data_IF_704742941075
#
_entry.id   IF_704742941075
#
_cell.length_a   1.000
_cell.length_b   1.000
_cell.length_c   1.000
_cell.angle_alpha   90.00
_cell.angle_beta   90.00
_cell.angle_gamma   90.00
#
_symmetry.space_group_name_H-M   'P 1'
#
loop_
_entity.id
_entity.type
_entity.pdbx_description
1 polymer ?
#
# COMPACT_ATOMS: atom_id res chain seq x y z
N UNK A 1 5.57 14.35 11.14
CA UNK A 1 4.14 13.53 12.30
C UNK A 1 4.73 13.40 13.29
N UNK A 2 4.25 13.30 14.43
CA UNK A 2 4.60 13.20 16.01
C UNK A 2 5.06 11.65 16.26
N UNK A 3 5.79 11.82 17.43
CA UNK A 3 5.47 10.06 17.56
C UNK A 3 4.60 9.20 18.50
N UNK A 4 3.17 10.33 18.44
CA UNK A 4 2.28 9.25 19.03
C UNK A 4 1.16 8.99 17.90
N UNK A 5 1.10 9.83 16.55
CA UNK A 5 0.39 9.39 15.66
C UNK A 5 0.86 8.22 14.72
N UNK A 6 2.62 8.99 14.42
CA UNK A 6 3.18 7.21 14.06
C UNK A 6 2.81 5.87 15.03
N UNK A 7 2.77 6.33 16.22
CA UNK A 7 2.60 4.59 16.73
C UNK A 7 1.02 4.25 16.53
N UNK A 8 0.16 5.10 16.27
CA UNK A 8 -1.17 5.11 16.17
C UNK A 8 -1.43 4.13 14.53
N UNK A 9 -0.58 4.76 13.55
CA UNK A 9 -0.33 4.18 12.73
C UNK A 9 0.47 3.00 12.07
N UNK A 10 1.64 2.79 13.34
CA UNK A 10 1.87 1.48 13.35
C UNK A 10 1.09 0.39 13.67
N UNK A 11 0.55 0.12 14.47
CA UNK A 11 -0.53 -0.22 15.28
C UNK A 11 -1.63 -0.68 14.31
N UNK A 12 -2.31 0.11 13.62
CA UNK A 12 -2.99 0.15 12.34
C UNK A 12 -3.02 -0.36 11.72
N UNK A 13 -1.69 -0.37 10.86
CA UNK A 13 -0.86 -1.43 9.58
C UNK A 13 -0.66 -2.75 10.34
N UNK A 14 -0.12 -3.00 11.21
CA UNK A 14 -0.08 -4.17 11.85
C UNK A 14 -1.27 -5.01 11.77
N UNK A 15 -2.12 -4.60 12.41
CA UNK A 15 -3.71 -4.90 12.91
C UNK A 15 -4.20 -5.40 10.80
N UNK A 16 -4.66 -4.18 10.84
CA UNK A 16 -4.38 -4.30 8.90
C UNK A 16 -3.67 -5.65 8.24
N UNK A 17 -2.55 -6.00 8.35
CA UNK A 17 -1.36 -6.68 7.94
C UNK A 17 -1.96 -7.85 8.34
N UNK A 18 -2.21 -7.90 9.71
CA UNK A 18 -2.81 -9.45 10.09
C UNK A 18 -3.51 -9.86 9.55
N UNK A 19 -5.14 -9.06 9.61
CA UNK A 19 -6.04 -9.27 8.73
C UNK A 19 -6.03 -9.99 7.97
N UNK A 20 -5.31 -9.12 6.53
CA UNK A 20 -5.15 -9.26 5.38
C UNK A 20 -4.61 -10.20 5.03
N UNK A 21 -3.23 -10.61 5.70
CA UNK A 21 -2.51 -11.84 5.24
C UNK A 21 -3.17 -13.49 6.02
N UNK A 22 -4.19 -13.45 7.01
CA UNK A 22 -4.65 -14.52 7.10
C UNK A 22 -5.76 -14.43 6.74
N UNK A 23 -6.33 -13.86 6.34
CA UNK A 23 -7.90 -13.77 5.13
C UNK A 23 -7.20 -14.15 3.70
N UNK A 24 -6.13 -14.03 2.95
CA UNK A 24 -5.63 -14.70 1.86
C UNK A 24 -5.02 -15.78 1.89
N UNK A 25 -4.45 -15.92 3.42
CA UNK A 25 -3.78 -17.30 3.67
C UNK A 25 -5.20 -18.48 3.49
N UNK A 26 -6.39 -18.26 3.91
CA UNK A 26 -7.68 -18.96 3.99
C UNK A 26 -8.19 -19.15 2.71
N UNK A 27 -8.36 -17.78 1.85
CA UNK A 27 -8.99 -17.93 0.72
C UNK A 27 -7.73 -19.06 0.08
N UNK A 28 -6.47 -18.40 -0.43
CA UNK A 28 -5.72 -20.01 -0.79
C UNK A 28 -6.29 -21.39 -0.45
N UNK A 29 -6.13 -22.01 0.97
CA UNK A 29 -6.08 -23.42 1.39
C UNK A 29 -7.61 -23.31 1.16
N UNK A 30 -8.62 -22.62 1.68
CA UNK A 30 -10.25 -23.20 1.48
C UNK A 30 -10.76 -23.13 0.41
N UNK A 31 -10.21 -22.22 -0.58
CA UNK A 31 -11.08 -21.67 -1.71
C UNK A 31 -10.41 -22.42 -2.76
N UNK A 32 -8.71 -22.28 -3.25
CA UNK A 32 -7.95 -22.89 -4.47
C UNK A 32 -7.09 -23.31 -4.27
N UNK A 33 -7.35 -24.63 -2.82
CA UNK A 33 -6.30 -25.94 -2.74
C UNK A 33 -5.02 -25.46 -2.56
N UNK A 34 -4.59 -24.03 -2.77
CA UNK A 34 -3.07 -23.49 -2.32
C UNK A 34 -2.55 -23.95 -1.11
N UNK A 35 -2.06 -24.80 -0.46
CA UNK A 35 -1.29 -24.51 0.59
C UNK A 35 -0.04 -24.45 0.85
N UNK A 36 0.40 -23.57 1.84
CA UNK A 36 1.94 -23.23 1.88
C UNK A 36 2.73 -24.67 2.79
N UNK A 37 3.94 -24.77 1.88
CA UNK A 37 4.73 -25.86 1.94
C UNK A 37 4.71 -27.29 1.47
N UNK A 38 3.20 -27.45 0.24
CA UNK A 38 2.73 -28.47 0.34
C UNK A 38 2.96 -27.90 -2.01
N UNK A 39 3.08 -29.30 -2.57
CA UNK A 39 2.90 -28.95 -3.79
C UNK A 39 1.72 -28.56 -4.91
N UNK A 40 2.03 -27.13 -5.62
CA UNK A 40 0.81 -27.03 -6.10
C UNK A 40 -0.14 -27.55 -7.02
N UNK A 41 -1.24 -27.44 -7.21
CA UNK A 41 -2.52 -28.11 -7.29
C UNK A 41 -2.21 -27.88 -8.79
N UNK A 42 -1.98 -28.98 -9.74
CA UNK A 42 -2.18 -29.17 -11.10
C UNK A 42 -3.30 -28.65 -12.01
N UNK A 43 -4.29 -28.72 -11.36
CA UNK A 43 -5.76 -28.67 -12.05
C UNK A 43 -6.49 -27.44 -10.76
N UNK A 44 -7.42 -26.87 -11.22
CA UNK A 44 -8.53 -26.02 -10.64
C UNK A 44 -9.30 -27.23 -10.01
N UNK A 45 -9.79 -27.14 -8.39
CA UNK A 45 -11.26 -27.80 -8.18
C UNK A 45 -12.23 -28.08 -8.86
N UNK A 46 -12.78 -29.05 -8.47
CA UNK A 46 -14.29 -28.92 -9.40
C UNK A 46 -15.02 -28.13 -8.80
N UNK A 47 -15.29 -27.83 -7.78
CA UNK A 47 -16.31 -26.64 -7.22
C UNK A 47 -15.87 -25.15 -7.38
N UNK A 48 -14.94 -25.31 -8.34
CA UNK A 48 -14.78 -23.61 -8.74
C UNK A 48 -15.36 -23.23 -9.87
N UNK A 49 -16.04 -22.38 -10.14
CA UNK A 49 -16.75 -21.52 -11.27
C UNK A 49 -15.66 -21.45 -12.48
N UNK A 50 -16.44 -21.05 -13.09
CA UNK A 50 -15.06 -20.32 -14.33
C UNK A 50 -14.44 -19.20 -14.32
N UNK A 51 -14.77 -18.26 -13.33
CA UNK A 51 -13.60 -17.29 -12.80
C UNK A 51 -12.89 -17.69 -12.09
N UNK A 52 -13.27 -18.49 -10.93
CA UNK A 52 -12.45 -19.06 -9.87
C UNK A 52 -11.21 -19.89 -10.30
N UNK A 53 -12.13 -20.68 -11.03
CA UNK A 53 -10.31 -21.25 -12.04
C UNK A 53 -9.72 -20.35 -12.84
N UNK A 54 -10.42 -19.04 -13.73
CA UNK A 54 -9.48 -18.50 -13.89
C UNK A 54 -8.27 -17.26 -12.60
N UNK A 55 -8.82 -17.36 -12.13
CA UNK A 55 -7.84 -16.93 -10.77
C UNK A 55 -6.91 -17.94 -10.13
N UNK A 56 -7.37 -19.10 -10.06
CA UNK A 56 -6.52 -20.42 -9.51
C UNK A 56 -5.34 -20.64 -10.30
N UNK A 57 -5.43 -20.51 -11.72
CA UNK A 57 -4.73 -20.72 -12.91
C UNK A 57 -4.10 -19.44 -12.56
N UNK A 58 -4.22 -18.17 -12.75
CA UNK A 58 -3.12 -17.39 -12.49
C UNK A 58 -2.38 -17.03 -11.44
N UNK A 59 -3.19 -17.68 -9.92
CA UNK A 59 -2.56 -17.61 -8.31
C UNK A 59 -1.69 -18.67 -8.73
N UNK A 60 -1.55 -20.08 -9.97
CA UNK A 60 -0.51 -21.05 -9.95
C UNK A 60 0.99 -20.34 -10.36
N UNK A 61 0.39 -20.05 -11.40
CA UNK A 61 1.52 -19.58 -12.59
C UNK A 61 2.01 -18.48 -11.76
N UNK A 62 1.22 -17.77 -10.62
CA UNK A 62 2.22 -16.76 -10.01
C UNK A 62 3.57 -17.14 -8.97
N UNK A 63 3.03 -18.00 -8.28
CA UNK A 63 3.55 -18.88 -7.62
C UNK A 63 4.95 -19.94 -8.32
N UNK A 64 4.65 -20.34 -9.35
CA UNK A 64 5.64 -20.81 -10.10
C UNK A 64 6.55 -20.17 -10.24
N UNK A 65 6.25 -19.07 -10.77
CA UNK A 65 7.15 -17.81 -11.30
C UNK A 65 8.04 -17.63 -9.99
N UNK A 66 7.56 -17.36 -8.57
CA UNK A 66 8.35 -17.02 -7.36
C UNK A 66 8.89 -18.26 -7.14
N UNK A 67 8.77 -19.37 -7.41
CA UNK A 67 9.57 -20.92 -7.10
C UNK A 67 10.76 -20.88 -8.29
N UNK A 68 10.39 -20.55 -9.30
CA UNK A 68 11.50 -20.31 -10.52
C UNK A 68 12.84 -18.79 -9.96
N UNK A 69 12.11 -18.28 -9.34
CA UNK A 69 13.19 -17.34 -8.74
C UNK A 69 14.09 -17.64 -7.12
N UNK A 70 13.54 -18.82 -6.73
CA UNK A 70 14.30 -19.72 -6.01
C UNK A 70 13.37 -19.36 -4.68
N UNK A 71 12.28 -19.06 -4.77
CA UNK A 71 11.25 -19.38 -3.08
C UNK A 71 10.87 -20.93 -3.35
N UNK A 72 10.99 -21.55 -1.92
CA UNK A 72 10.21 -23.22 -1.68
C UNK A 72 9.03 -22.68 -1.73
N UNK A 73 8.28 -23.59 -1.44
CA UNK A 73 6.72 -23.94 -1.38
C UNK A 73 5.99 -22.93 -1.11
N UNK A 74 6.67 -23.05 0.69
CA UNK A 74 6.44 -22.08 1.40
C UNK A 74 6.64 -20.74 1.35
N UNK A 75 7.83 -20.59 1.11
CA UNK A 75 8.67 -18.79 1.15
C UNK A 75 7.47 -18.03 -0.47
N UNK A 76 6.78 -19.24 -1.21
CA UNK A 76 6.32 -18.55 -2.95
C UNK A 76 4.95 -17.95 -1.48
N UNK A 77 4.15 -19.20 -1.16
CA UNK A 77 2.87 -18.69 -0.78
C UNK A 77 3.19 -17.49 0.50
N UNK A 78 3.94 -17.41 1.35
CA UNK A 78 4.13 -16.33 2.12
C UNK A 78 4.78 -14.82 1.65
N UNK A 79 5.11 -14.93 0.58
CA UNK A 79 5.87 -13.96 -0.25
C UNK A 79 4.15 -13.21 -1.31
N UNK A 80 3.70 -13.83 -1.80
CA UNK A 80 2.28 -14.02 -2.28
C UNK A 80 1.34 -13.22 -1.54
N UNK A 81 1.28 -13.71 -0.70
CA UNK A 81 0.04 -13.79 0.65
C UNK A 81 0.52 -12.08 1.35
N UNK A 82 1.47 -11.86 1.58
CA UNK A 82 2.19 -10.53 1.70
C UNK A 82 2.06 -9.43 0.76
N UNK A 83 2.11 -10.07 -0.12
CA UNK A 83 2.13 -8.54 -1.67
C UNK A 83 1.07 -8.45 -1.90
N UNK A 84 -0.10 -9.10 -1.86
CA UNK A 84 -1.59 -9.20 -1.70
C UNK A 84 -1.82 -8.39 -0.98
N UNK A 85 -1.64 -8.78 0.81
CA UNK A 85 -2.14 -7.77 1.48
C UNK A 85 -1.53 -6.49 1.39
N UNK A 86 -0.30 -6.17 1.16
CA UNK A 86 0.42 -4.88 1.25
C UNK A 86 -0.11 -4.27 -0.09
N UNK A 87 -0.74 -4.73 -1.24
CA UNK A 87 -1.54 -4.29 -2.61
C UNK A 87 -3.06 -3.67 -1.73
N UNK A 88 -3.47 -4.17 -1.15
CA UNK A 88 -4.73 -4.36 -0.67
C UNK A 88 -4.60 -3.20 0.16
N UNK A 89 -4.24 -3.31 1.13
CA UNK A 89 -4.19 -1.95 2.16
C UNK A 89 -3.31 -0.89 1.31
N UNK A 90 -2.38 -0.93 0.58
CA UNK A 90 -1.69 0.42 -0.02
C UNK A 90 -3.30 1.27 -0.95
N UNK A 91 -3.88 0.31 -1.61
CA UNK A 91 -5.13 0.74 -2.04
C UNK A 91 -5.66 1.66 -1.44
N UNK A 92 -6.61 0.91 -0.42
CA UNK A 92 -7.69 1.32 0.69
C UNK A 92 -6.94 2.69 1.03
N UNK A 93 -5.82 2.27 1.69
CA UNK A 93 -5.24 3.58 2.75
C UNK A 93 -4.74 4.69 1.46
N UNK A 94 -4.03 4.68 0.49
CA UNK A 94 -4.52 6.36 -0.54
C UNK A 94 -5.88 6.29 -1.11
N UNK A 95 -6.95 5.46 -0.72
CA UNK A 95 -8.62 6.29 -1.06
C UNK A 95 -8.64 7.12 0.22
N UNK A 96 -8.14 6.58 1.19
CA UNK A 96 -8.41 7.22 2.26
C UNK A 96 -7.93 8.37 2.51
N UNK A 97 -6.41 8.63 1.69
CA UNK A 97 -5.72 10.18 2.00
C UNK A 97 -6.51 10.98 0.96
N UNK A 98 -6.79 10.26 -0.22
CA UNK A 98 -7.62 10.99 -1.10
C UNK A 98 -8.99 11.89 -0.42
N UNK A 99 -9.54 10.58 -0.24
CA UNK A 99 -11.14 11.62 0.64
C UNK A 99 -10.71 12.78 1.54
N UNK A 100 -9.53 12.16 2.46
CA UNK A 100 -8.98 13.73 3.30
C UNK A 100 -8.74 14.72 3.14
N UNK A 101 -8.41 14.58 1.26
CA UNK A 101 -8.47 15.74 0.37
C UNK A 101 -8.98 16.08 -0.21
N UNK A 102 -10.48 15.96 -0.38
CA UNK A 102 -11.67 15.91 -0.96
C UNK A 102 -11.01 16.08 -2.93
N UNK A 103 -10.41 15.21 -2.65
CA UNK A 103 -9.61 14.56 -4.46
C UNK A 103 -10.96 13.69 -5.21
N UNK A 104 -11.19 12.54 -3.46
CA UNK A 104 -12.55 11.70 -4.25
C UNK A 104 -13.53 11.61 -2.89
N UNK A 105 -14.64 11.51 -3.73
CA UNK A 105 -15.46 11.30 -2.82
C UNK A 105 -15.70 10.57 -1.84
N UNK A 106 -16.49 10.42 -0.25
CA UNK A 106 -16.00 9.65 0.86
C UNK A 106 -16.28 7.98 -0.10
N UNK A 107 -15.53 7.04 0.05
CA UNK A 107 -15.51 5.64 -0.68
C UNK A 107 -15.46 4.68 0.29
N UNK A 108 -14.30 5.31 1.41
CA UNK A 108 -14.04 4.05 2.23
C UNK A 108 -14.50 4.36 3.39
N UNK A 109 -14.73 5.76 3.80
CA UNK A 109 -15.32 6.31 4.94
C UNK A 109 -16.51 5.68 4.53
N UNK A 110 -16.99 5.25 6.55
CA UNK A 110 -18.68 4.44 6.14
C UNK A 110 -18.53 3.28 5.00
N UNK A 111 -17.30 3.06 4.65
CA UNK A 111 -17.99 1.93 3.53
C UNK A 111 -18.76 1.72 2.49
N UNK A 112 -19.68 0.62 2.89
CA UNK A 112 -20.82 0.11 1.45
C UNK A 112 -21.95 1.31 2.27
N UNK A 113 -21.98 2.54 3.27
CA UNK A 113 -22.86 3.38 3.70
C UNK A 113 -22.24 4.68 3.37
N UNK A 114 -20.89 4.55 2.62
CA UNK A 114 -20.47 6.20 2.16
C UNK A 114 -21.37 6.64 0.93
N UNK A 115 -21.09 8.28 1.23
CA UNK A 115 -21.53 8.89 0.25
C UNK A 115 -21.31 9.11 -1.29
N UNK A 116 -20.55 8.40 -1.56
CA UNK A 116 -19.42 8.03 -3.01
C UNK A 116 -20.23 6.90 -3.83
N UNK A 117 -20.62 5.53 -2.34
CA UNK A 117 -21.47 4.65 -3.07
C UNK A 117 -22.47 4.31 -3.08
N UNK A 118 -23.55 5.32 -2.09
CA UNK A 118 -24.67 5.57 -2.62
C UNK A 118 -25.26 6.15 -3.62
N UNK A 119 -23.79 7.28 -3.73
CA UNK A 119 -24.42 7.71 -5.57
C UNK A 119 -24.21 6.71 -6.58
N UNK A 120 -22.94 6.03 -6.83
CA UNK A 120 -22.93 5.38 -7.87
C UNK A 120 -24.29 4.27 -7.88
N UNK A 121 -24.49 3.42 -6.71
CA UNK A 121 -25.31 2.80 -6.61
C UNK A 121 -26.53 3.15 -6.91
N UNK A 122 -26.92 4.53 -6.57
CA UNK A 122 -28.42 4.99 -7.18
C UNK A 122 -28.18 4.92 -8.70
N UNK A 123 -27.11 5.28 -9.55
CA UNK A 123 -26.89 5.26 -11.14
C UNK A 123 -27.28 3.97 -11.50
N UNK A 124 -27.10 3.01 -10.66
CA UNK A 124 -27.08 1.70 -11.08
C UNK A 124 -27.91 0.62 -10.19
N UNK A 125 -29.46 0.48 -9.86
CA UNK A 125 -29.89 -0.42 -9.27
C UNK A 125 -29.65 -1.63 -9.15
N UNK A 126 -29.12 -2.28 -10.59
CA UNK A 126 -28.79 -3.97 -10.20
C UNK A 126 -27.81 -3.92 -9.67
N UNK A 127 -26.91 -2.76 -8.94
CA UNK A 127 -26.45 -3.93 -8.46
C UNK A 127 -26.47 -4.02 -6.80
N UNK A 128 -27.90 -3.96 -6.57
CA UNK A 128 -28.09 -4.57 -5.10
C UNK A 128 -28.37 -5.88 -5.09
N UNK A 129 -28.60 -6.70 -6.71
CA UNK A 129 -28.41 -8.19 -6.55
C UNK A 129 -26.95 -8.73 -6.51
N UNK A 130 -25.67 -7.85 -6.41
CA UNK A 130 -24.66 -8.43 -6.42
C UNK A 130 -24.17 -9.12 -5.02
N UNK A 131 -23.66 -9.88 -4.66
CA UNK A 131 -23.30 -10.20 -3.53
C UNK A 131 -22.85 -9.12 -2.17
N UNK A 132 -21.88 -8.61 -2.91
CA UNK A 132 -21.71 -7.45 -1.66
C UNK A 132 -22.41 -6.10 -1.84
N UNK A 133 -24.00 -6.35 -2.89
CA UNK A 133 -24.56 -5.25 -3.44
C UNK A 133 -23.87 -3.77 -4.30
N UNK A 134 -22.75 -4.83 -5.09
CA UNK A 134 -21.81 -3.74 -5.71
C UNK A 134 -20.85 -2.81 -5.33
N UNK A 135 -20.30 -3.03 -4.04
CA UNK A 135 -19.59 -1.88 -3.00
C UNK A 135 -18.35 -2.46 -3.67
N UNK A 136 -17.94 -3.62 -3.89
CA UNK A 136 -16.70 -3.94 -4.37
C UNK A 136 -16.20 -3.30 -5.77
N UNK A 137 -16.91 -3.53 -6.83
CA UNK A 137 -17.47 -3.30 -8.50
C UNK A 137 -17.12 -1.40 -7.84
N UNK A 138 -17.68 -1.22 -7.25
CA UNK A 138 -17.75 0.65 -6.77
C UNK A 138 -16.21 0.95 -6.60
N UNK A 139 -15.57 0.25 -5.55
CA UNK A 139 -14.09 0.52 -5.95
C UNK A 139 -13.05 0.03 -6.94
N UNK A 140 -13.39 -0.95 -7.53
CA UNK A 140 -12.43 -1.33 -9.02
C UNK A 140 -12.91 -0.56 -9.75
N UNK A 141 -14.41 -0.34 -9.72
CA UNK A 141 -14.36 0.90 -11.08
C UNK A 141 -13.42 2.40 -9.92
N UNK A 142 -13.20 2.78 -9.41
CA UNK A 142 -12.51 4.24 -8.46
C UNK A 142 -10.73 3.29 -9.07
N UNK A 143 -10.61 2.34 -8.79
CA UNK A 143 -9.02 1.61 -8.66
C UNK A 143 -8.83 2.06 -10.58
N UNK A 144 -9.61 1.87 -11.71
CA UNK A 144 -9.58 1.95 -12.85
C UNK A 144 -9.68 3.24 -13.30
N UNK A 145 -9.79 4.05 -12.89
CA UNK A 145 -10.02 5.87 -13.00
C UNK A 145 -8.49 6.12 -12.51
N UNK A 146 -7.88 6.17 -11.23
CA UNK A 146 -6.88 6.49 -10.48
C UNK A 146 -5.97 6.08 -11.13
N UNK A 147 -5.84 4.45 -11.96
CA UNK A 147 -5.02 4.16 -12.74
C UNK A 147 -4.44 4.70 -13.59
N UNK A 148 -5.16 5.35 -14.32
CA UNK A 148 -4.80 6.25 -15.38
C UNK A 148 -3.44 7.14 -15.48
N UNK A 149 -3.76 7.46 -14.01
CA UNK A 149 -2.87 8.74 -13.35
C UNK A 149 -1.69 7.66 -12.59
N UNK A 150 -2.30 6.75 -11.57
CA UNK A 150 -0.97 6.03 -10.60
C UNK A 150 -1.51 4.45 -10.91
N UNK A 151 -1.00 4.14 -12.44
CA UNK A 151 -1.20 2.88 -12.76
C UNK A 151 -0.49 1.56 -11.80
N UNK A 152 1.02 1.82 -11.30
CA UNK A 152 1.75 1.33 -10.50
C UNK A 152 0.76 0.64 -8.98
N UNK A 153 -0.07 1.31 -8.54
CA UNK A 153 -0.91 0.97 -7.28
C UNK A 153 -1.90 0.83 -7.68
N UNK A 154 -2.65 1.18 -8.95
CA UNK A 154 -4.57 0.87 -9.09
C UNK A 154 -4.45 -0.09 -10.24
N UNK A 155 -3.63 -0.52 -10.80
CA UNK A 155 -3.33 -2.06 -11.90
C UNK A 155 -4.29 -2.99 -11.76
N UNK A 156 -4.96 -3.27 -11.68
CA UNK A 156 -6.31 -4.19 -11.26
C UNK A 156 -5.50 -5.67 -12.23
N UNK A 157 -4.82 -5.11 -13.04
CA UNK A 157 -4.23 -6.58 -13.43
C UNK A 157 -2.87 -7.79 -12.94
N UNK A 158 -2.74 -6.68 -11.30
CA UNK A 158 -1.62 -7.34 -10.82
C UNK A 158 -1.83 -8.36 -10.00
N UNK A 159 -0.92 -9.54 -10.46
CA UNK A 159 -0.82 -10.67 -9.28
C UNK A 159 -1.56 -10.69 -8.32
N UNK A 160 -0.81 -9.38 -7.67
CA UNK A 160 -1.00 -8.85 -6.40
C UNK A 160 -2.55 -8.73 -6.13
N UNK A 161 -3.37 -8.48 -6.92
CA UNK A 161 -4.47 -8.40 -6.88
C UNK A 161 -5.52 -9.11 -7.22
N UNK A 162 -5.18 -10.53 -7.35
CA UNK A 162 -6.31 -11.64 -7.44
C UNK A 162 -6.64 -11.77 -6.94
N UNK A 163 -6.62 -11.63 -5.28
CA UNK A 163 -6.99 -11.47 -4.03
C UNK A 163 -7.64 -10.21 -4.13
N UNK A 164 -9.41 -10.96 -3.36
CA UNK A 164 -10.19 -9.36 -2.79
C UNK A 164 -10.21 -10.00 -1.18
N UNK A 165 -10.75 -8.88 -0.45
CA UNK A 165 -10.98 -9.61 1.51
C UNK A 165 -12.61 -10.23 1.19
N UNK A 166 -12.66 -11.08 1.92
CA UNK A 166 -14.25 -11.45 2.00
C UNK A 166 -14.67 -10.13 3.01
N UNK A 167 -16.14 -10.68 2.93
CA UNK A 167 -17.05 -9.20 3.69
C UNK A 167 -16.81 -9.08 5.65
N UNK A 168 -16.74 -9.97 5.87
CA UNK A 168 -16.34 -10.43 7.48
C UNK A 168 -14.41 -9.28 7.64
N UNK A 169 -13.51 -9.59 6.77
CA UNK A 169 -12.56 -9.16 6.37
C UNK A 169 -12.01 -7.92 5.74
N UNK A 170 -12.90 -7.51 5.32
CA UNK A 170 -12.91 -6.26 4.48
C UNK A 170 -13.68 -5.49 5.29
N UNK A 171 -14.98 -5.44 6.20
CA UNK A 171 -15.20 -4.89 7.00
C UNK A 171 -14.77 -5.04 8.51
N UNK A 172 -13.62 -5.74 8.94
CA UNK A 172 -12.68 -5.63 9.91
C UNK A 172 -11.77 -4.35 9.19
N UNK A 173 -11.02 -4.52 7.82
CA UNK A 173 -9.93 -3.73 7.73
C UNK A 173 -10.59 -1.97 7.38
N UNK A 174 -11.84 -1.79 6.91
CA UNK A 174 -12.35 -0.63 7.07
C UNK A 174 -12.78 -0.43 8.59
N UNK A 175 -12.84 -1.28 9.73
CA UNK A 175 -13.21 -0.60 10.57
C UNK A 175 -11.92 0.23 11.15
N UNK A 176 -10.83 -0.96 11.22
CA UNK A 176 -9.61 -0.07 11.16
C UNK A 176 -9.13 0.75 10.85
N UNK A 177 -9.05 1.18 9.34
CA UNK A 177 -8.89 2.14 8.68
C UNK A 177 -9.61 3.74 9.14
N UNK A 178 -11.01 3.19 10.00
CA UNK A 178 -11.87 4.24 10.25
C UNK A 178 -11.84 4.51 11.58
N UNK A 179 -10.70 4.49 12.12
CA UNK A 179 -10.78 4.77 13.92
C UNK A 179 -10.11 5.69 14.13
N UNK A 180 -11.20 6.42 14.65
CA UNK A 180 -11.09 8.32 14.61
C UNK A 180 -9.28 8.65 15.22
N UNK A 181 -8.84 8.06 16.03
CA UNK A 181 -7.42 7.99 16.04
C UNK A 181 -6.58 8.30 15.13
N UNK A 182 -7.07 7.71 13.20
CA UNK A 182 -6.21 7.92 12.47
C UNK A 182 -6.88 9.33 11.76
N UNK A 183 -7.81 9.44 12.39
CA UNK A 183 -8.16 10.65 11.09
C UNK A 183 -7.14 11.86 11.08
N UNK A 184 -6.36 12.37 11.68
CA UNK A 184 -5.92 13.78 11.41
C UNK A 184 -4.24 12.94 10.55
N UNK A 185 -4.36 11.82 10.36
CA UNK A 185 -3.02 10.43 9.73
C UNK A 185 -3.59 10.77 8.75
N UNK A 186 -4.95 10.84 8.05
CA UNK A 186 -5.00 10.71 6.83
C UNK A 186 -5.13 11.94 5.89
N UNK A 187 -4.95 13.16 6.22
CA UNK A 187 -4.63 14.40 5.92
C UNK A 187 -3.07 14.71 5.46
N UNK A 188 -1.98 13.93 6.53
CA UNK A 188 -0.56 13.95 6.40
C UNK A 188 0.38 13.46 5.08
N UNK A 189 1.04 13.78 4.50
CA UNK A 189 1.62 13.34 3.66
C UNK A 189 2.71 12.04 3.89
N UNK A 190 3.18 12.24 4.88
CA UNK A 190 4.11 11.14 5.13
C UNK A 190 3.17 10.11 5.59
N UNK A 191 1.90 9.35 5.48
CA UNK A 191 1.32 8.55 6.05
C UNK A 191 1.69 7.27 5.47
N UNK A 192 1.24 7.33 3.82
CA UNK A 192 1.77 6.43 3.07
C UNK A 192 3.11 6.00 3.60
N UNK A 193 4.51 6.70 3.63
CA UNK A 193 5.58 6.34 3.64
C UNK A 193 5.33 5.58 5.25
N UNK A 194 4.85 6.04 6.62
CA UNK A 194 4.89 5.49 7.37
C UNK A 194 4.10 4.17 7.77
N UNK A 195 3.11 3.95 6.46
CA UNK A 195 2.55 2.63 6.35
C UNK A 195 3.28 1.71 5.42
N UNK A 196 4.17 1.64 4.80
CA UNK A 196 4.65 1.26 4.13
C UNK A 196 5.87 0.78 4.77
N UNK A 197 6.45 1.55 5.80
CA UNK A 197 7.90 1.22 6.94
C UNK A 197 7.04 0.26 7.77
N UNK A 198 6.09 0.66 8.51
CA UNK A 198 5.47 -0.57 9.37
C UNK A 198 5.00 -1.75 9.05
N UNK A 199 4.70 -2.01 7.39
CA UNK A 199 4.16 -3.01 7.03
C UNK A 199 5.16 -4.21 7.25
N UNK A 200 6.68 -3.66 6.99
CA UNK A 200 7.17 -4.58 7.00
C UNK A 200 8.05 -4.76 8.37
N UNK A 201 7.84 -5.12 9.43
CA UNK A 201 7.57 -5.20 11.12
C UNK A 201 9.32 -5.55 11.48
N UNK A 202 9.64 -4.40 12.60
CA UNK A 202 11.13 -4.62 13.11
C UNK A 202 11.49 -5.90 13.67
N UNK A 203 10.30 -6.50 13.93
CA UNK A 203 10.52 -7.77 14.67
C UNK A 203 11.00 -9.01 13.42
N UNK A 204 10.94 -8.44 11.94
CA UNK A 204 11.27 -9.60 10.90
C UNK A 204 12.55 -8.75 10.38
N UNK A 205 12.58 -7.65 10.20
CA UNK A 205 14.16 -6.89 10.05
C UNK A 205 15.10 -8.20 10.75
N UNK A 206 15.11 -7.67 12.12
CA UNK A 206 15.31 -8.29 13.69
C UNK A 206 15.68 -9.75 13.09
N UNK A 207 14.76 -10.53 12.92
CA UNK A 207 15.21 -11.94 12.74
C UNK A 207 16.01 -12.31 11.47
N UNK A 208 15.71 -11.65 10.08
CA UNK A 208 16.39 -11.57 9.35
C UNK A 208 18.03 -11.67 9.38
N UNK A 209 18.42 -10.12 10.13
CA UNK A 209 19.56 -9.89 11.12
C UNK A 209 19.91 -11.03 11.43
N UNK A 210 19.16 -11.33 12.30
CA UNK A 210 19.92 -12.95 13.18
C UNK A 210 20.37 -14.21 12.41
N UNK A 211 19.42 -14.46 11.58
CA UNK A 211 19.64 -15.53 10.46
C UNK A 211 20.85 -15.29 9.52
N UNK A 212 21.45 -14.09 9.21
CA UNK A 212 22.34 -13.59 7.94
C UNK A 212 23.04 -12.51 8.47
N UNK A 213 24.39 -12.13 8.61
CA UNK A 213 24.82 -10.97 8.34
C UNK A 213 24.67 -10.00 7.30
N UNK A 214 24.58 -10.89 6.24
CA UNK A 214 24.11 -10.37 4.31
C UNK A 214 23.05 -10.98 3.97
N UNK A 215 21.85 -9.74 3.34
CA UNK A 215 20.90 -9.85 2.70
C UNK A 215 21.07 -11.50 1.89
N UNK A 216 20.39 -12.62 1.94
CA UNK A 216 20.20 -13.68 1.03
C UNK A 216 19.35 -13.10 -0.65
N UNK A 217 18.68 -12.53 -0.58
CA UNK A 217 18.32 -11.84 -1.69
C UNK A 217 17.64 -10.44 -1.61
N UNK A 218 17.17 -9.93 -2.83
CA UNK A 218 16.94 -9.04 -2.82
C UNK A 218 15.57 -7.78 -2.03
N UNK A 219 14.76 -8.83 -1.75
CA UNK A 219 13.81 -8.76 -0.86
C UNK A 219 14.38 -8.11 0.70
N UNK A 220 14.97 -9.07 0.98
CA UNK A 220 15.86 -9.09 2.30
C UNK A 220 16.78 -7.81 2.59
N UNK A 221 17.22 -7.49 1.37
CA UNK A 221 18.22 -6.61 0.72
C UNK A 221 17.13 -5.11 1.13
N UNK A 222 15.88 -5.02 0.66
CA UNK A 222 14.66 -4.04 0.60
C UNK A 222 14.16 -3.87 2.01
N UNK A 223 14.13 -5.12 2.71
CA UNK A 223 13.19 -4.85 4.10
C UNK A 223 14.25 -4.63 5.04
N UNK A 224 15.44 -5.02 4.74
CA UNK A 224 16.44 -4.59 5.27
C UNK A 224 17.04 -2.83 5.91
N UNK A 225 17.12 -2.31 4.53
CA UNK A 225 17.57 -1.00 4.38
C UNK A 225 16.69 0.11 3.77
N UNK A 226 15.63 -0.65 3.62
CA UNK A 226 14.32 0.63 2.95
C UNK A 226 13.82 1.59 4.26
N UNK A 227 13.90 2.47 4.31
CA UNK A 227 13.42 3.07 5.50
C UNK A 227 12.80 4.60 4.76
N UNK A 228 11.77 4.94 5.70
CA UNK A 228 10.55 5.97 4.91
C UNK A 228 11.63 7.07 5.49
N UNK A 229 12.06 8.12 4.73
CA UNK A 229 12.73 9.64 4.73
C UNK A 229 12.01 10.32 5.52
N UNK A 230 12.10 10.69 6.68
CA UNK A 230 11.55 12.00 7.36
C UNK A 230 11.87 13.03 6.79
N UNK A 231 10.35 14.07 6.88
CA UNK A 231 10.28 15.29 6.14
C UNK A 231 11.28 16.17 6.17
N UNK A 232 11.62 16.44 7.45
CA UNK A 232 12.71 17.47 7.49
C UNK A 232 14.12 17.29 6.95
N UNK A 233 14.22 15.42 6.63
CA UNK A 233 16.03 15.35 5.80
C UNK A 233 15.42 15.21 4.42
N UNK A 234 14.32 15.31 3.53
CA UNK A 234 14.25 15.74 2.51
C UNK A 234 13.59 17.47 2.05
N UNK A 235 13.43 18.29 3.30
CA UNK A 235 13.40 19.53 3.47
C UNK A 235 14.97 19.69 3.06
N UNK A 236 15.66 19.45 3.91
CA UNK A 236 17.39 19.73 3.92
C UNK A 236 17.60 19.49 2.66
N UNK A 237 17.40 18.15 2.32
CA UNK A 237 18.32 18.26 0.74
C UNK A 237 17.71 18.49 -0.48
N UNK A 238 16.15 19.19 -0.35
CA UNK A 238 15.87 19.80 -1.60
C UNK A 238 16.18 21.50 -1.46
N UNK A 239 16.15 21.68 -0.08
CA UNK A 239 16.55 23.38 0.13
C UNK A 239 17.99 23.76 -0.56
N UNK A 240 19.08 22.25 0.03
CA UNK A 240 19.94 22.43 -0.08
C UNK A 240 20.90 22.03 -1.28
N UNK A 241 19.42 21.47 -2.89
CA UNK A 241 20.04 21.13 -3.60
C UNK A 241 19.38 22.16 -4.52
N UNK A 242 18.49 22.06 -4.93
CA UNK A 242 17.33 23.13 -6.09
C UNK A 242 17.30 24.04 -5.26
N UNK A 243 17.08 24.21 -4.09
CA UNK A 243 17.18 25.63 -3.50
C UNK A 243 18.36 26.52 -3.09
N UNK A 244 19.51 25.72 -3.15
CA UNK A 244 20.52 26.88 -3.19
C UNK A 244 20.87 26.76 -4.63
N UNK A 245 21.01 25.97 -5.97
CA UNK A 245 21.01 26.37 -6.82
C UNK A 245 20.56 27.74 -7.28
N UNK A 246 18.85 27.51 -7.02
CA UNK A 246 18.33 28.78 -7.42
C UNK A 246 18.66 30.03 -6.87
N UNK A 247 18.94 29.62 -5.85
CA UNK A 247 19.85 30.74 -4.58
C UNK A 247 20.55 31.43 -5.56
N UNK A 248 21.87 30.44 -6.09
CA UNK A 248 23.09 30.83 -6.90
C UNK A 248 22.73 31.44 -8.12
N UNK A 249 22.01 30.94 -8.65
CA UNK A 249 21.63 31.81 -10.12
C UNK A 249 20.68 32.96 -9.61
N UNK A 250 20.34 33.37 -8.97
CA UNK A 250 19.66 34.85 -8.56
C UNK A 250 20.68 35.67 -7.64
N UNK A 251 21.54 35.18 -7.79
CA UNK A 251 22.93 36.03 -6.81
C UNK A 251 21.85 36.26 -5.25
N UNK A 252 21.93 35.24 -4.84
CA UNK A 252 21.35 36.49 -3.00
C UNK A 252 19.58 36.82 -2.94
N UNK A 253 19.42 37.32 -4.65
CA UNK A 253 18.07 37.82 -4.82
C UNK A 253 16.93 37.48 -4.81
N UNK A 254 16.13 36.41 -4.17
CA UNK A 254 15.36 35.63 -3.94
C UNK A 254 14.51 35.22 -2.45
N UNK A 255 13.17 35.17 -2.81
CA UNK A 255 12.44 35.30 -1.64
C UNK A 255 12.75 33.40 -0.69
N UNK A 256 13.35 33.01 -1.42
CA UNK A 256 13.72 31.40 -1.01
C UNK A 256 14.08 31.28 0.51
N UNK A 257 14.79 32.22 0.79
CA UNK A 257 15.58 32.30 2.39
C UNK A 257 14.42 32.52 2.83
N UNK A 258 13.15 33.18 2.62
CA UNK A 258 11.78 33.10 3.55
C UNK A 258 11.26 32.09 3.93
N UNK A 259 11.34 31.02 3.03
CA UNK A 259 10.37 30.03 2.78
C UNK A 259 11.24 28.60 3.18
N UNK A 260 12.51 28.29 2.62
CA UNK A 260 13.24 27.33 2.58
C UNK A 260 13.71 27.32 4.02
N UNK A 261 13.51 27.16 5.05
CA UNK A 261 13.93 26.99 6.85
C UNK A 261 15.51 26.82 6.97
N UNK A 262 16.11 25.60 5.63
CA UNK A 262 16.85 24.70 6.14
C UNK A 262 18.32 25.16 5.06
N UNK A 263 17.48 25.80 4.09
CA UNK A 263 18.96 26.79 3.10
C UNK A 263 20.08 26.98 3.90
N UNK A 264 20.91 26.44 3.76
CA UNK A 264 22.39 27.19 4.01
C UNK A 264 22.79 28.44 3.29
N UNK A 265 23.14 29.07 3.77
CA UNK A 265 23.52 30.42 3.25
C UNK A 265 24.54 31.17 4.17
N UNK A 266 25.43 31.91 3.81
CA UNK A 266 26.12 33.14 4.46
C UNK A 266 25.68 34.61 4.25
N UNK A 267 25.56 35.67 5.33
CA UNK A 267 24.55 36.82 4.72
C UNK A 267 25.51 38.00 4.22
N UNK A 268 26.91 37.39 3.55
CA UNK A 268 27.59 38.29 3.19
C UNK A 268 28.10 37.37 1.70
N UNK A 269 27.36 36.64 1.20
CA UNK A 269 27.58 35.53 0.14
C UNK A 269 28.27 36.02 -1.21
N UNK A 270 29.04 36.16 -1.66
CA UNK A 270 29.87 36.34 -3.00
C UNK A 270 29.69 35.21 -4.33
N UNK A 271 29.09 35.26 -5.41
CA UNK A 271 28.02 34.92 -6.54
C UNK A 271 29.79 34.84 -7.70
N UNK A 272 29.97 33.98 -8.10
CA UNK A 272 30.63 34.11 -9.51
C UNK A 272 29.50 34.29 -10.72
N UNK A 273 30.01 35.62 -11.54
CA UNK A 273 28.91 35.94 -12.13
C UNK A 273 29.05 34.54 -13.25
N UNK A 274 27.93 34.21 -14.02
CA UNK A 274 27.40 33.48 -14.83
C UNK A 274 27.51 33.23 -15.97
#
# INVERSE_FOLDING_TARGET
MDKATRAVIQKATENARSCLETEFREQLDGRYDIRAGRPLPAEPGAHLDADQRRIHSQLVATLEHLRLRGANEQDAVDTYVREAAFTTLNRLAALKMLEARALVKPCVSNGPASTGFKEFSGLAPGLQELPDKGYRLYLECLFDEIAVEVKVLFDRRDPAALLWPRDAALAELLAILNRPELAIAWAEDETIGWIYQYFNSSAEREAMRKQSSVPRNSRELAVRNQFFTPRYVVEFLTDNTLGRTWYEMRAGQTRLTDQCQSLVHEPDERFDPP
#
